data_IF_571808539682
#
_entry.id   IF_571808539682
#
_cell.length_a   1.000
_cell.length_b   1.000
_cell.length_c   1.000
_cell.angle_alpha   90.00
_cell.angle_beta   90.00
_cell.angle_gamma   90.00
#
_symmetry.space_group_name_H-M   'P 1'
#
loop_
_entity.id
_entity.type
_entity.pdbx_description
1 polymer ?
#
# COMPACT_ATOMS: atom_id res chain seq x y z
N UNK A 1 -43.88 27.53 -7.43
CA UNK A 1 -44.22 26.22 -7.30
C UNK A 1 -43.50 25.66 -5.84
N UNK A 2 -44.43 24.91 -5.09
CA UNK A 2 -44.14 23.83 -3.97
C UNK A 2 -43.21 24.51 -2.45
N UNK A 3 -43.79 25.60 -1.60
CA UNK A 3 -43.49 25.82 -0.97
C UNK A 3 -44.94 26.55 -0.09
N UNK A 4 -45.63 25.99 0.09
CA UNK A 4 -46.69 26.60 1.12
C UNK A 4 -47.88 25.84 1.36
N UNK A 5 -47.66 24.18 1.60
CA UNK A 5 -48.76 23.58 1.36
C UNK A 5 -48.60 22.75 2.55
N UNK A 6 -47.36 22.59 3.63
CA UNK A 6 -47.37 21.98 4.82
C UNK A 6 -47.82 22.30 5.96
N UNK A 7 -48.14 23.74 6.31
CA UNK A 7 -48.79 24.44 7.72
C UNK A 7 -50.52 24.08 7.86
N UNK A 8 -51.02 23.58 7.06
CA UNK A 8 -52.54 23.55 7.36
C UNK A 8 -52.83 22.03 7.74
N UNK A 9 -52.65 21.16 7.61
CA UNK A 9 -52.87 20.15 7.73
C UNK A 9 -52.29 19.25 9.47
N UNK A 10 -51.31 20.16 10.28
CA UNK A 10 -50.83 19.99 11.27
C UNK A 10 -52.17 20.45 12.34
N UNK A 11 -52.33 21.53 12.10
CA UNK A 11 -53.54 22.40 13.04
C UNK A 11 -55.20 21.51 12.79
N UNK A 12 -54.81 20.76 12.18
CA UNK A 12 -56.51 19.92 11.79
C UNK A 12 -56.28 18.48 12.52
N UNK A 13 -55.27 17.79 12.08
CA UNK A 13 -55.10 17.10 12.99
C UNK A 13 -54.86 17.04 14.78
N UNK A 14 -54.41 17.90 15.42
CA UNK A 14 -53.83 18.16 16.60
C UNK A 14 -55.48 18.29 17.48
N UNK A 15 -56.07 18.93 16.47
CA UNK A 15 -57.80 19.18 17.10
C UNK A 15 -58.33 18.16 16.93
N UNK A 16 -58.00 17.76 16.12
CA UNK A 16 -59.06 16.06 16.17
C UNK A 16 -58.38 14.70 17.34
N UNK A 17 -56.98 15.52 17.56
CA UNK A 17 -56.29 14.43 19.00
C UNK A 17 -56.66 14.76 20.40
N UNK A 18 -57.10 16.24 20.17
CA UNK A 18 -57.38 16.44 21.69
C UNK A 18 -58.94 16.00 22.18
N UNK A 19 -59.57 16.36 21.07
CA UNK A 19 -61.57 15.86 20.96
C UNK A 19 -61.35 14.15 21.09
N UNK A 20 -60.44 13.56 21.36
CA UNK A 20 -60.44 12.37 21.40
C UNK A 20 -60.13 11.88 22.74
N UNK A 21 -59.10 13.14 23.64
CA UNK A 21 -58.43 12.45 24.83
C UNK A 21 -59.76 12.70 26.08
N UNK A 22 -60.71 12.80 25.97
CA UNK A 22 -62.00 12.98 26.87
C UNK A 22 -62.96 11.71 27.02
N UNK A 23 -62.21 10.61 26.42
CA UNK A 23 -63.17 9.42 26.93
C UNK A 23 -62.14 8.40 27.47
N UNK A 24 -62.48 8.37 28.64
CA UNK A 24 -62.04 7.05 29.61
C UNK A 24 -62.10 5.93 28.62
N UNK A 25 -61.40 5.15 28.28
CA UNK A 25 -61.88 3.82 27.86
C UNK A 25 -60.25 3.01 27.03
N UNK A 26 -59.19 3.94 26.75
CA UNK A 26 -58.16 2.95 25.92
C UNK A 26 -56.71 3.30 27.07
N UNK A 27 -56.54 2.62 27.67
CA UNK A 27 -55.49 2.30 28.61
C UNK A 27 -54.49 0.91 29.17
N UNK A 28 -54.56 0.14 27.99
CA UNK A 28 -54.03 -1.36 28.57
C UNK A 28 -53.62 -1.95 27.02
N UNK A 29 -54.37 -2.02 25.83
CA UNK A 29 -53.87 -2.75 24.84
C UNK A 29 -53.10 -2.13 23.97
N UNK A 30 -53.43 -0.84 23.93
CA UNK A 30 -52.55 0.38 23.27
C UNK A 30 -51.25 0.58 23.71
N UNK A 31 -50.98 0.81 24.80
CA UNK A 31 -49.85 0.80 25.95
C UNK A 31 -49.31 -0.12 25.83
N UNK A 32 -50.02 -1.89 25.61
CA UNK A 32 -48.74 -2.95 25.26
C UNK A 32 -48.26 -2.90 24.26
N UNK A 33 -49.32 -2.46 22.82
CA UNK A 33 -49.08 -2.89 21.33
C UNK A 33 -47.78 -1.92 21.21
N UNK A 34 -47.69 -0.54 22.02
CA UNK A 34 -46.97 0.44 21.80
C UNK A 34 -45.30 0.07 22.48
N UNK A 35 -45.65 -0.28 24.18
CA UNK A 35 -44.57 -0.91 24.58
C UNK A 35 -43.30 -2.44 23.74
N UNK A 36 -44.51 -2.88 23.57
CA UNK A 36 -43.90 -3.73 22.51
C UNK A 36 -43.30 -3.42 21.39
N UNK A 37 -43.69 -2.75 20.65
CA UNK A 37 -43.09 -1.82 19.43
C UNK A 37 -41.97 -1.35 19.49
N UNK A 38 -41.20 -0.87 20.91
CA UNK A 38 -40.59 0.22 21.38
C UNK A 38 -39.17 -0.57 21.90
N UNK A 39 -39.99 -1.53 22.38
CA UNK A 39 -38.91 -2.70 22.62
C UNK A 39 -38.52 -3.63 21.52
N UNK A 40 -39.28 -3.65 20.91
CA UNK A 40 -38.63 -4.66 19.36
C UNK A 40 -37.90 -3.60 18.76
N UNK A 41 -38.32 -2.17 18.41
CA UNK A 41 -37.26 -1.02 18.00
C UNK A 41 -35.93 -1.20 18.34
N UNK A 42 -35.87 -1.07 19.68
CA UNK A 42 -34.38 -0.76 20.87
C UNK A 42 -33.51 -2.03 20.40
N UNK A 43 -33.80 -3.43 20.69
CA UNK A 43 -33.18 -4.57 20.53
C UNK A 43 -33.08 -4.95 19.03
N UNK A 44 -33.52 -4.55 17.97
CA UNK A 44 -33.12 -3.91 16.63
C UNK A 44 -32.33 -3.17 16.63
N UNK A 45 -32.19 -1.86 16.93
CA UNK A 45 -31.04 -0.97 17.25
C UNK A 45 -29.72 -1.58 17.91
N UNK A 46 -30.26 -1.87 18.78
CA UNK A 46 -28.63 -2.67 19.32
C UNK A 46 -28.38 -3.83 18.56
N UNK A 47 -29.03 -4.18 18.14
CA UNK A 47 -28.82 -5.73 17.34
C UNK A 47 -27.63 -5.19 15.89
N UNK A 48 -27.98 -3.88 15.73
CA UNK A 48 -27.61 -3.40 14.55
C UNK A 48 -26.47 -2.59 14.59
N UNK A 49 -26.30 -2.36 15.55
CA UNK A 49 -25.22 -1.39 16.28
C UNK A 49 -23.81 -2.43 16.63
N UNK A 50 -24.29 -3.45 18.08
CA UNK A 50 -23.33 -4.71 17.37
C UNK A 50 -22.91 -5.36 16.56
N UNK A 51 -23.95 -5.48 15.43
CA UNK A 51 -23.28 -6.00 13.91
C UNK A 51 -22.58 -4.73 13.58
N UNK A 52 -22.33 -3.34 13.64
CA UNK A 52 -21.97 -2.29 12.84
C UNK A 52 -20.47 -2.10 13.67
N UNK A 53 -20.61 -2.68 15.14
CA UNK A 53 -19.17 -2.66 15.65
C UNK A 53 -18.58 -3.84 15.57
N UNK A 54 -19.30 -4.98 15.18
CA UNK A 54 -18.45 -6.33 14.73
C UNK A 54 -17.88 -5.94 13.67
N UNK A 55 -18.49 -5.13 12.33
CA UNK A 55 -18.47 -4.84 10.97
C UNK A 55 -17.45 -4.06 11.56
N UNK A 56 -16.96 -3.30 12.31
CA UNK A 56 -15.75 -2.14 12.53
C UNK A 56 -14.46 -2.87 12.97
N UNK A 57 -15.17 -3.80 13.91
CA UNK A 57 -14.07 -4.89 14.63
C UNK A 57 -13.24 -5.43 13.16
N UNK A 58 -13.96 -5.83 12.22
CA UNK A 58 -13.49 -6.68 11.33
C UNK A 58 -12.69 -5.70 10.18
N UNK A 59 -12.49 -4.24 10.63
CA UNK A 59 -11.74 -3.05 10.03
C UNK A 59 -10.60 -3.69 10.18
N UNK A 60 -9.71 -4.83 9.67
CA UNK A 60 -8.42 -5.22 9.13
C UNK A 60 -7.16 -3.93 10.06
N UNK A 61 -6.69 -4.38 11.19
CA UNK A 61 -5.38 -3.64 11.25
C UNK A 61 -4.66 -3.97 10.15
N UNK A 62 -4.25 -2.01 9.89
CA UNK A 62 -4.31 -1.79 8.32
C UNK A 62 -2.11 -2.08 9.58
N UNK A 63 -1.75 -2.87 8.47
CA UNK A 63 -0.30 -3.37 8.99
C UNK A 63 0.68 -2.46 8.05
N UNK A 64 0.96 -1.23 8.91
CA UNK A 64 1.66 -0.16 7.87
C UNK A 64 2.91 -0.75 7.41
N UNK A 65 3.80 -1.73 7.71
CA UNK A 65 4.73 -2.46 6.76
C UNK A 65 4.18 -3.41 5.57
N UNK A 66 3.19 -3.86 5.61
CA UNK A 66 2.47 -4.45 4.42
C UNK A 66 2.14 -3.12 3.34
N UNK A 67 1.62 -2.00 3.65
CA UNK A 67 1.32 -0.80 3.16
C UNK A 67 2.25 -0.29 2.36
N UNK A 68 3.31 0.11 2.90
CA UNK A 68 4.79 0.24 2.30
C UNK A 68 5.53 -0.99 1.62
N UNK A 69 5.22 -2.02 2.35
CA UNK A 69 5.97 -3.16 1.24
C UNK A 69 5.25 -2.75 -0.38
N UNK A 70 4.03 -2.99 -0.05
CA UNK A 70 2.94 -3.24 -1.08
C UNK A 70 3.50 -2.28 -2.64
N UNK A 71 4.18 -0.73 -1.94
CA UNK A 71 4.24 0.40 -3.07
C UNK A 71 6.06 0.22 -3.18
N UNK A 72 6.87 -0.62 -2.51
CA UNK A 72 8.25 -1.36 -3.09
C UNK A 72 7.85 -2.29 -4.00
N UNK A 73 6.81 -2.73 -3.69
CA UNK A 73 6.90 -4.40 -4.63
C UNK A 73 6.10 -3.25 -6.15
N UNK A 74 5.45 -2.10 -5.91
CA UNK A 74 4.85 -1.56 -7.71
C UNK A 74 6.15 -1.46 -7.94
N UNK A 75 7.18 -0.54 -7.25
CA UNK A 75 8.80 0.06 -8.16
C UNK A 75 9.39 -1.26 -8.30
N UNK A 76 9.20 -2.55 -7.87
CA UNK A 76 9.85 -3.44 -8.18
C UNK A 76 9.42 -3.66 -10.02
N UNK A 77 8.02 -4.09 -10.22
CA UNK A 77 7.05 -4.04 -11.17
C UNK A 77 7.37 -2.89 -11.78
N UNK A 78 7.50 -1.89 -11.59
CA UNK A 78 8.30 -0.96 -12.99
C UNK A 78 10.03 -1.21 -13.62
N UNK A 79 10.35 -1.92 -12.65
CA UNK A 79 11.62 -2.17 -12.93
C UNK A 79 11.72 -3.28 -13.97
N UNK A 80 11.09 -3.89 -13.79
CA UNK A 80 10.70 -5.22 -15.01
C UNK A 80 10.49 -4.58 -16.21
N UNK A 81 9.54 -3.76 -16.18
CA UNK A 81 9.05 -2.92 -17.36
C UNK A 81 10.48 -1.74 -18.17
N UNK A 82 10.97 -1.42 -17.28
CA UNK A 82 12.30 -0.54 -17.52
C UNK A 82 13.48 -1.22 -18.08
N UNK A 83 13.23 -2.89 -18.07
CA UNK A 83 14.64 -3.96 -18.19
C UNK A 83 15.16 -3.53 -16.92
N UNK A 84 14.90 -3.89 -15.69
CA UNK A 84 15.78 -4.01 -14.42
C UNK A 84 15.76 -5.05 -14.09
N UNK A 85 16.70 -5.33 -13.47
CA UNK A 85 16.50 -6.08 -11.90
C UNK A 85 15.63 -5.78 -11.08
N UNK A 86 14.25 -6.54 -10.36
CA UNK A 86 13.16 -6.08 -10.17
C UNK A 86 13.41 -6.06 -8.33
N UNK A 87 14.06 -5.25 -8.29
CA UNK A 87 14.22 -4.52 -6.64
C UNK A 87 13.52 -3.09 -7.05
N UNK A 88 12.83 -2.78 -5.74
CA UNK A 88 12.34 -1.31 -5.50
C UNK A 88 11.95 -1.09 -4.67
N UNK A 89 12.13 -0.21 -3.79
CA UNK A 89 11.96 0.43 -2.58
C UNK A 89 10.99 1.58 -2.02
N UNK A 90 11.00 2.04 -0.84
CA UNK A 90 10.42 3.44 -0.56
C UNK A 90 11.06 3.31 1.02
N UNK A 91 11.52 5.08 1.36
CA UNK A 91 11.86 5.47 1.85
C UNK A 91 10.49 6.34 3.13
N UNK A 92 10.34 6.32 4.09
CA UNK A 92 9.52 6.48 4.89
C UNK A 92 9.88 7.39 6.04
N UNK A 93 9.57 8.92 6.09
CA UNK A 93 9.58 9.76 6.96
C UNK A 93 7.94 10.01 7.80
N UNK A 94 7.52 10.11 8.93
CA UNK A 94 6.32 10.39 9.52
C UNK A 94 5.20 9.63 8.68
N UNK A 95 4.96 8.44 8.68
CA UNK A 95 3.91 7.71 7.37
C UNK A 95 4.19 8.03 6.17
N UNK A 96 5.01 9.26 5.78
CA UNK A 96 4.90 9.44 4.25
C UNK A 96 5.59 9.05 3.93
N UNK A 97 5.72 8.67 2.19
CA UNK A 97 6.78 8.03 1.56
C UNK A 97 7.45 9.48 1.02
N UNK A 98 8.52 9.37 1.45
CA UNK A 98 9.64 10.41 0.98
C UNK A 98 10.26 10.58 -0.46
N UNK A 99 10.48 8.99 -0.60
CA UNK A 99 11.06 8.81 -2.30
C UNK A 99 10.76 7.11 -2.23
N UNK A 100 10.44 7.04 -3.84
CA UNK A 100 10.37 5.78 -4.34
C UNK A 100 10.86 5.74 -5.34
N UNK A 101 11.73 4.25 -5.33
CA UNK A 101 12.68 3.90 -6.34
C UNK A 101 12.99 2.43 -7.04
N UNK A 102 13.10 2.14 -7.96
CA UNK A 102 13.78 1.03 -8.42
C UNK A 102 15.08 0.69 -8.76
N UNK A 103 15.61 -0.64 -9.02
CA UNK A 103 17.14 -0.34 -9.59
C UNK A 103 17.22 0.56 -10.83
N UNK A 104 18.43 0.91 -11.55
CA UNK A 104 18.82 1.40 -12.74
C UNK A 104 20.17 1.17 -12.85
N UNK A 105 20.32 0.14 -12.81
CA UNK A 105 21.82 -0.34 -13.74
C UNK A 105 22.13 -0.47 -14.90
N UNK A 106 21.29 -0.81 -15.51
CA UNK A 106 21.27 -0.88 -17.07
C UNK A 106 21.09 0.01 -17.37
N UNK A 107 19.99 1.12 -17.67
CA UNK A 107 19.75 2.64 -17.98
C UNK A 107 20.94 3.22 -17.87
N UNK A 108 21.64 3.25 -16.21
CA UNK A 108 22.32 4.26 -16.21
C UNK A 108 24.11 3.90 -16.46
N UNK A 109 24.23 2.67 -16.82
CA UNK A 109 25.35 1.72 -16.98
C UNK A 109 26.58 1.78 -15.74
N UNK A 110 25.72 1.88 -14.43
CA UNK A 110 26.34 1.98 -13.15
C UNK A 110 25.74 0.76 -12.39
N UNK A 111 26.53 0.16 -12.01
CA UNK A 111 26.59 -1.18 -11.17
C UNK A 111 26.26 -1.31 -9.51
N UNK A 112 26.23 0.28 -9.30
CA UNK A 112 26.14 1.00 -7.67
C UNK A 112 24.89 1.69 -7.71
N UNK A 113 23.90 1.59 -8.85
CA UNK A 113 22.82 2.58 -8.91
C UNK A 113 21.52 1.17 -8.66
N UNK A 114 21.66 0.83 -7.12
CA UNK A 114 20.74 -0.10 -7.28
C UNK A 114 19.47 0.40 -6.54
N UNK A 115 18.10 0.26 -6.02
CA UNK A 115 16.63 1.19 -5.78
C UNK A 115 17.21 2.02 -4.41
N UNK A 116 17.70 1.03 -3.38
CA UNK A 116 18.25 1.78 -1.94
C UNK A 116 18.99 3.37 -2.26
N UNK A 117 20.18 3.08 -3.54
CA UNK A 117 20.84 4.48 -3.53
C UNK A 117 20.39 5.09 -4.40
N UNK A 118 19.51 5.09 -5.64
CA UNK A 118 18.43 5.82 -6.28
C UNK A 118 17.32 6.32 -5.82
N UNK A 119 16.76 5.69 -4.76
CA UNK A 119 16.11 6.60 -3.52
C UNK A 119 16.83 7.60 -2.49
N UNK A 120 18.48 7.49 -2.13
CA UNK A 120 18.96 7.88 -1.17
C UNK A 120 18.98 9.41 -2.15
N UNK A 121 19.63 9.63 -3.18
CA UNK A 121 20.18 10.45 -4.60
C UNK A 121 19.06 11.34 -3.86
N UNK A 122 17.66 11.29 -4.50
CA UNK A 122 16.53 12.05 -4.64
C UNK A 122 16.30 12.38 -3.18
N UNK A 123 16.38 11.94 -2.23
CA UNK A 123 16.17 12.61 -1.36
C UNK A 123 16.97 13.12 -1.06
N UNK A 124 18.31 13.00 -0.89
CA UNK A 124 19.32 14.52 -0.70
C UNK A 124 19.64 15.35 -1.90
N UNK A 125 18.52 15.45 -2.60
CA UNK A 125 18.40 16.38 -3.61
C UNK A 125 17.59 17.61 -2.78
N UNK A 126 16.74 17.20 -1.94
CA UNK A 126 15.51 18.73 -0.90
C UNK A 126 15.98 18.11 0.60
N UNK A 127 16.58 16.86 1.02
CA UNK A 127 16.80 16.96 2.56
C UNK A 127 18.38 16.92 2.92
N UNK A 128 18.83 17.24 3.88
CA UNK A 128 19.93 16.90 4.38
C UNK A 128 19.92 15.33 5.11
N UNK A 129 21.15 14.60 5.33
CA UNK A 129 21.27 13.73 5.77
C UNK A 129 20.94 12.96 7.24
N UNK A 130 20.97 14.11 7.72
CA UNK A 130 20.09 13.44 9.25
C UNK A 130 18.90 13.02 8.71
N UNK A 131 17.98 13.36 8.11
CA UNK A 131 16.23 12.69 8.35
C UNK A 131 16.71 10.90 8.10
N UNK A 132 17.22 10.40 7.95
CA UNK A 132 17.68 9.10 7.27
C UNK A 132 17.42 8.36 9.10
N UNK A 133 18.12 9.09 9.90
CA UNK A 133 17.56 8.74 11.42
C UNK A 133 16.42 8.74 11.85
N UNK A 134 15.59 9.16 11.07
CA UNK A 134 13.96 9.11 11.46
C UNK A 134 12.87 8.43 10.30
N UNK A 135 13.63 7.82 9.23
CA UNK A 135 13.35 7.14 8.42
C UNK A 135 13.26 5.46 8.76
N UNK A 136 12.30 4.97 7.95
CA UNK A 136 12.08 3.73 7.59
C UNK A 136 12.29 3.44 6.07
N UNK A 137 13.41 2.17 5.49
CA UNK A 137 13.26 1.64 4.19
C UNK A 137 12.23 0.32 4.26
N UNK A 138 11.21 0.28 3.19
CA UNK A 138 10.89 -1.18 2.79
C UNK A 138 11.49 -0.99 1.04
N UNK A 139 11.74 -2.06 1.54
CA UNK A 139 12.95 -2.66 -0.31
C UNK A 139 12.05 -4.41 -0.79
N UNK A 140 12.15 -4.62 -1.42
CA UNK A 140 11.21 -6.01 -1.98
C UNK A 140 12.67 -7.48 -1.80
N UNK A 141 14.00 -7.07 -1.93
CA UNK A 141 14.89 -7.84 -2.13
C UNK A 141 15.93 -6.88 -0.79
N UNK A 142 16.37 -8.00 -0.02
CA UNK A 142 17.35 -7.71 1.13
C UNK A 142 18.31 -6.70 1.08
N UNK A 143 18.88 -5.57 1.75
CA UNK A 143 19.86 -5.15 0.50
C UNK A 143 20.93 -5.45 0.50
N UNK A 144 21.84 -5.42 -0.15
CA UNK A 144 22.96 -6.05 -0.60
C UNK A 144 24.38 -5.80 0.81
N UNK A 145 25.66 -5.77 0.29
CA UNK A 145 26.75 -5.54 1.89
C UNK A 145 26.74 -3.98 1.29
N UNK A 146 26.69 -3.63 -0.12
CA UNK A 146 27.23 -2.27 -0.85
C UNK A 146 26.31 -1.39 0.22
N UNK A 147 24.49 -1.28 -0.17
CA UNK A 147 23.63 -0.80 0.41
C UNK A 147 23.64 -0.59 1.87
N UNK A 148 23.50 -1.57 2.95
CA UNK A 148 23.71 -2.19 4.05
C UNK A 148 24.62 -1.30 4.43
N UNK A 149 25.78 -1.08 4.31
CA UNK A 149 27.02 -0.29 4.45
C UNK A 149 26.19 0.86 4.43
N UNK A 150 26.03 1.50 3.32
CA UNK A 150 25.51 2.70 2.86
C UNK A 150 24.11 3.46 4.39
N UNK A 151 23.28 2.62 4.27
CA UNK A 151 22.46 2.54 4.74
C UNK A 151 22.94 3.00 6.50
N UNK A 152 23.60 2.28 6.92
CA UNK A 152 24.24 2.32 8.40
C UNK A 152 25.20 3.02 8.71
N UNK A 153 25.62 4.02 7.41
CA UNK A 153 26.68 5.15 7.41
C UNK A 153 25.75 6.57 7.72
N UNK A 154 24.69 6.26 6.73
CA UNK A 154 23.31 7.37 6.91
C UNK A 154 22.69 7.48 8.22
N UNK A 155 22.98 6.26 8.94
CA UNK A 155 22.11 6.30 10.38
C UNK A 155 20.85 5.99 10.26
N UNK A 156 20.05 5.30 9.27
CA UNK A 156 19.30 4.86 8.94
C UNK A 156 18.27 4.08 10.26
N UNK A 157 16.66 4.59 10.72
CA UNK A 157 16.27 4.16 11.91
C UNK A 157 15.98 2.58 11.87
N UNK A 158 15.44 2.39 10.65
CA UNK A 158 14.78 0.71 10.71
C UNK A 158 14.77 0.32 8.83
N UNK A 159 15.45 -0.76 8.64
CA UNK A 159 14.93 -1.22 7.41
C UNK A 159 13.97 -2.56 7.57
N UNK A 160 13.18 -2.62 6.53
CA UNK A 160 12.03 -4.03 6.37
C UNK A 160 12.09 -4.14 5.11
N UNK A 161 12.54 -5.49 4.89
CA UNK A 161 12.65 -6.04 3.68
C UNK A 161 11.40 -7.79 3.27
N UNK A 162 11.31 -7.54 1.95
CA UNK A 162 10.55 -8.90 1.82
C UNK A 162 11.10 -9.82 1.73
N UNK A 163 12.28 -10.67 0.39
CA UNK A 163 13.07 -11.59 0.26
C UNK A 163 14.25 -11.68 0.92
N UNK A 164 15.28 -12.60 1.35
CA UNK A 164 16.40 -12.78 1.61
C UNK A 164 17.26 -12.50 -0.03
N UNK A 165 18.74 -12.48 0.28
CA UNK A 165 19.64 -12.28 -0.41
C UNK A 165 20.63 -13.12 -0.66
N UNK A 166 20.38 -14.39 -0.86
CA UNK A 166 21.21 -15.09 -0.70
C UNK A 166 22.80 -15.36 -0.99
N UNK A 167 23.09 -14.16 -2.07
CA UNK A 167 24.44 -14.07 -2.53
C UNK A 167 25.20 -12.91 -2.24
N UNK A 168 24.42 -11.83 -1.60
CA UNK A 168 24.77 -10.67 -1.68
C UNK A 168 24.33 -10.02 0.37
N UNK A 169 23.32 -10.49 0.95
CA UNK A 169 22.42 -10.05 1.41
C UNK A 169 23.89 -9.46 2.63
N UNK A 170 23.54 -8.07 3.10
CA UNK A 170 23.88 -7.67 4.24
C UNK A 170 22.93 -7.48 5.32
N UNK A 171 22.03 -7.76 5.71
CA UNK A 171 21.28 -8.40 6.63
C UNK A 171 21.03 -8.80 7.55
N UNK A 172 21.74 -10.63 7.45
CA UNK A 172 21.62 -11.43 7.58
C UNK A 172 22.13 -12.51 6.54
N UNK A 173 21.92 -12.87 5.69
CA UNK A 173 22.32 -13.70 4.15
C UNK A 173 23.65 -14.24 4.42
N UNK A 174 24.26 -13.20 4.29
CA UNK A 174 25.58 -12.88 4.05
C UNK A 174 26.73 -12.15 5.21
N UNK A 175 26.21 -11.36 5.24
CA UNK A 175 26.39 -10.52 6.19
C UNK A 175 25.62 -9.63 7.37
N UNK A 176 26.03 -9.28 8.51
CA UNK A 176 24.85 -8.76 9.48
C UNK A 176 25.81 -7.31 9.83
N UNK A 177 25.58 -6.82 8.86
CA UNK A 177 26.14 -5.18 9.12
C UNK A 177 25.13 -4.02 9.74
N UNK A 178 24.00 -4.56 10.09
CA UNK A 178 22.94 -3.93 11.20
C UNK A 178 23.30 -4.65 11.94
N UNK A 179 23.98 -5.62 12.47
CA UNK A 179 23.85 -5.96 13.92
C UNK A 179 25.48 -5.28 14.59
N UNK A 180 26.32 -4.55 14.14
CA UNK A 180 27.27 -4.08 14.35
C UNK A 180 27.06 -2.67 15.05
N UNK A 181 27.87 -2.43 15.48
CA UNK A 181 28.01 -0.70 16.47
C UNK A 181 27.55 0.25 15.29
N UNK A 182 26.71 0.99 15.96
CA UNK A 182 26.06 2.05 15.02
C UNK A 182 25.22 1.11 13.78
N UNK A 183 24.72 -0.06 13.64
CA UNK A 183 23.64 -0.62 13.54
C UNK A 183 22.43 -0.02 13.06
N UNK A 184 21.00 -0.91 12.54
CA UNK A 184 20.18 -0.21 12.64
C UNK A 184 18.76 -1.71 12.83
N UNK A 185 17.81 -1.18 12.64
CA UNK A 185 16.31 -2.21 13.40
C UNK A 185 16.31 -2.92 11.79
N UNK A 186 15.98 -4.15 12.14
CA UNK A 186 16.10 -4.99 10.85
C UNK A 186 14.53 -5.66 11.46
N UNK A 187 13.78 -5.64 10.09
CA UNK A 187 11.96 -6.51 10.05
C UNK A 187 12.34 -7.49 8.20
N UNK A 188 12.22 -8.13 8.57
CA UNK A 188 12.50 -9.57 7.50
C UNK A 188 11.02 -10.40 6.85
N UNK A 189 11.16 -10.33 5.77
CA UNK A 189 9.69 -11.03 5.78
C UNK A 189 8.73 -10.82 5.14
N UNK A 190 7.94 -9.56 4.92
CA UNK A 190 7.17 -8.78 4.58
C UNK A 190 6.87 -8.66 3.36
N UNK A 191 5.71 -9.57 3.15
CA UNK A 191 5.25 -9.88 1.62
C UNK A 191 6.37 -10.62 0.44
N UNK A 192 7.41 -11.74 1.82
CA UNK A 192 7.96 -12.39 0.70
C UNK A 192 8.15 -13.19 -0.09
N UNK A 193 6.89 -14.01 -0.22
CA UNK A 193 6.01 -14.84 -1.53
C UNK A 193 6.56 -13.42 -2.62
N UNK A 194 5.67 -12.48 -2.89
CA UNK A 194 5.41 -11.35 -3.78
C UNK A 194 6.92 -11.30 -4.27
N UNK A 195 7.74 -11.17 -3.31
CA UNK A 195 9.41 -10.16 -3.96
C UNK A 195 9.73 -11.63 -4.22
N UNK A 196 9.64 -12.51 -3.84
CA UNK A 196 10.09 -14.21 -4.43
C UNK A 196 9.69 -14.50 -5.58
N UNK A 197 8.36 -14.20 -6.22
CA UNK A 197 7.89 -14.36 -7.38
C UNK A 197 8.22 -12.96 -8.59
N UNK A 198 8.29 -12.15 -7.73
CA UNK A 198 9.17 -11.17 -9.46
C UNK A 198 10.62 -11.58 -9.67
N UNK A 199 11.35 -11.95 -8.84
CA UNK A 199 12.78 -12.35 -8.76
C UNK A 199 12.65 -13.51 -9.77
N UNK A 200 11.60 -14.48 -9.60
CA UNK A 200 11.72 -15.64 -10.09
C UNK A 200 11.37 -15.76 -11.46
N UNK A 201 10.23 -14.72 -11.68
CA UNK A 201 10.23 -14.38 -13.22
C UNK A 201 10.66 -13.87 -13.80
N UNK A 202 11.15 -13.11 -13.60
CA UNK A 202 12.53 -12.17 -14.19
C UNK A 202 13.57 -13.09 -14.71
N UNK A 203 14.43 -13.89 -13.72
CA UNK A 203 15.21 -15.12 -14.30
C UNK A 203 14.59 -16.50 -15.10
N UNK A 204 13.34 -16.94 -14.75
CA UNK A 204 12.42 -17.68 -15.33
C UNK A 204 12.06 -17.27 -17.17
N UNK A 205 12.44 -16.62 -17.42
CA UNK A 205 11.90 -15.84 -18.64
C UNK A 205 11.36 -14.40 -19.31
N UNK A 206 11.34 -13.67 -17.95
CA UNK A 206 10.82 -12.44 -18.51
C UNK A 206 11.91 -11.34 -18.13
N UNK A 207 13.31 -11.52 -18.28
CA UNK A 207 14.83 -10.76 -18.29
C UNK A 207 14.00 -10.70 -20.14
N UNK A 208 13.95 -9.09 -20.52
CA UNK A 208 13.81 -8.97 -22.19
C UNK A 208 15.08 -9.12 -22.74
N UNK A 209 16.32 -8.76 -21.79
CA UNK A 209 17.63 -8.75 -22.32
C UNK A 209 18.50 -9.92 -22.28
N UNK A 210 17.75 -11.00 -22.70
CA UNK A 210 18.27 -12.42 -22.28
C UNK A 210 18.38 -12.92 -23.91
N UNK A 211 19.27 -13.63 -24.08
CA UNK A 211 19.19 -13.91 -25.50
C UNK A 211 18.53 -14.87 -25.63
N UNK A 212 17.85 -15.48 -26.59
CA UNK A 212 16.31 -16.30 -27.31
C UNK A 212 17.17 -17.87 -26.69
N UNK A 213 16.67 -18.64 -25.66
CA UNK A 213 17.60 -19.30 -25.19
C UNK A 213 17.42 -20.84 -26.39
N UNK A 214 19.20 -21.25 -26.39
CA UNK A 214 19.68 -21.85 -27.09
C UNK A 214 18.77 -23.44 -27.66
N UNK A 215 18.08 -23.82 -26.31
CA UNK A 215 17.09 -24.66 -26.68
C UNK A 215 16.44 -24.87 -25.69
N UNK A 216 14.83 -24.54 -26.73
CA UNK A 216 13.71 -24.67 -26.05
C UNK A 216 13.11 -25.72 -24.90
N UNK A 217 13.13 -24.87 -23.78
CA UNK A 217 13.01 -25.94 -22.52
C UNK A 217 11.45 -26.57 -22.37
N UNK A 218 10.88 -27.55 -22.56
CA UNK A 218 9.63 -27.82 -22.08
C UNK A 218 9.62 -27.29 -20.42
N UNK A 219 8.30 -26.23 -20.57
CA UNK A 219 7.84 -26.19 -19.07
C UNK A 219 8.75 -24.99 -18.57
N UNK A 220 7.78 -23.99 -17.69
CA UNK A 220 6.66 -23.88 -17.28
C UNK A 220 6.78 -22.38 -17.18
N UNK A 221 5.66 -21.20 -17.02
CA UNK A 221 5.12 -20.15 -16.60
C UNK A 221 5.51 -18.65 -18.13
N UNK A 222 5.19 -19.26 -18.83
CA UNK A 222 5.04 -17.86 -19.87
C UNK A 222 4.64 -16.72 -18.96
N UNK A 223 5.50 -15.67 -18.65
CA UNK A 223 4.93 -14.25 -18.16
C UNK A 223 3.48 -14.49 -17.55
N UNK A 224 3.18 -15.51 -16.37
CA UNK A 224 1.87 -15.73 -15.93
C UNK A 224 1.71 -14.82 -14.90
N UNK A 225 2.80 -14.00 -14.40
CA UNK A 225 3.03 -12.56 -13.22
C UNK A 225 2.48 -11.57 -14.24
N UNK A 226 2.59 -11.36 -15.64
CA UNK A 226 1.08 -10.23 -16.46
C UNK A 226 -0.26 -10.61 -15.96
N UNK A 227 -0.55 -11.63 -16.15
CA UNK A 227 -1.94 -12.32 -15.86
C UNK A 227 -2.57 -12.84 -14.89
N UNK A 228 -1.52 -13.06 -13.36
CA UNK A 228 -1.79 -12.96 -12.22
C UNK A 228 -1.48 -11.34 -11.74
N UNK A 229 -0.71 -11.30 -11.95
CA UNK A 229 -0.89 -9.85 -11.32
C UNK A 229 -1.92 -8.86 -12.19
N UNK A 230 -2.74 -8.94 -12.61
CA UNK A 230 -4.29 -8.81 -13.64
C UNK A 230 -5.15 -9.51 -13.05
N UNK A 231 -4.87 -10.58 -12.04
CA UNK A 231 -6.41 -11.33 -11.79
C UNK A 231 -6.89 -11.44 -10.46
N UNK A 232 -5.52 -11.26 -9.67
CA UNK A 232 -5.32 -11.35 -8.23
C UNK A 232 -6.13 -9.24 -7.89
N UNK A 233 -7.54 -10.07 -7.41
CA UNK A 233 -8.00 -8.84 -7.00
C UNK A 233 -7.79 -8.30 -5.36
N UNK A 234 -8.49 -7.32 -5.11
CA UNK A 234 -8.31 -5.93 -4.96
C UNK A 234 -7.17 -6.01 -3.37
N UNK A 235 -5.42 -5.73 -3.29
CA UNK A 235 -5.03 -5.55 -2.47
C UNK A 235 -3.51 -4.61 -3.28
N UNK A 236 -4.11 -4.29 -4.58
CA UNK A 236 -2.89 -3.90 -5.48
C UNK A 236 -3.88 -2.80 -6.11
N UNK A 237 -3.80 -1.56 -6.59
CA UNK A 237 -5.19 -0.81 -7.05
C UNK A 237 -5.25 -0.79 -8.46
N UNK A 238 -5.60 -2.39 -9.09
CA UNK A 238 -5.86 -2.85 -10.73
C UNK A 238 -5.50 -1.70 -11.65
N UNK A 239 -5.99 -0.42 -11.33
CA UNK A 239 -5.80 0.87 -12.42
C UNK A 239 -4.31 0.78 -12.54
N UNK A 240 -3.41 1.34 -12.03
CA UNK A 240 -2.02 1.28 -12.24
C UNK A 240 -1.39 0.71 -12.61
N UNK A 241 -1.19 -0.99 -12.39
CA UNK A 241 -0.85 -2.07 -12.89
C UNK A 241 -1.20 -2.16 -14.36
N UNK A 242 -2.74 -2.00 -14.45
CA UNK A 242 -3.07 -1.90 -15.91
C UNK A 242 -2.82 -1.47 -16.85
N UNK A 243 -3.01 0.02 -16.40
CA UNK A 243 -2.62 1.07 -17.40
C UNK A 243 -0.89 0.80 -17.48
N UNK A 244 0.18 0.22 -16.62
CA UNK A 244 1.33 0.38 -16.83
C UNK A 244 1.78 -0.96 -17.96
N UNK A 245 0.71 -2.45 -17.63
CA UNK A 245 1.01 -3.39 -18.17
C UNK A 245 0.38 -3.40 -19.75
N UNK A 246 -0.16 -2.03 -20.09
CA UNK A 246 -0.97 -2.09 -21.37
C UNK A 246 -0.54 -0.92 -22.32
N UNK A 247 0.48 -0.20 -21.04
CA UNK A 247 1.20 1.18 -22.59
C UNK A 247 1.69 0.63 -23.36
N UNK A 248 2.09 1.03 -24.69
CA UNK A 248 3.03 0.64 -25.87
C UNK A 248 4.45 0.95 -25.32
N UNK A 249 5.17 0.13 -26.19
CA UNK A 249 6.55 -0.22 -26.18
C UNK A 249 7.08 1.08 -26.30
N UNK A 250 6.26 2.35 -26.66
CA UNK A 250 6.90 3.51 -27.21
C UNK A 250 7.90 3.92 -25.98
N UNK A 251 9.04 4.52 -26.15
CA UNK A 251 10.12 5.11 -25.18
C UNK A 251 9.38 5.98 -24.23
N UNK A 252 9.21 5.63 -23.02
CA UNK A 252 9.04 6.34 -22.08
C UNK A 252 9.52 7.23 -21.91
N UNK A 253 9.44 8.14 -21.86
CA UNK A 253 10.13 9.96 -21.78
C UNK A 253 10.46 9.89 -20.45
N UNK A 254 11.54 10.50 -20.19
CA UNK A 254 12.39 11.22 -18.54
C UNK A 254 10.50 11.38 -17.93
N UNK A 255 10.50 10.19 -17.10
CA UNK A 255 9.50 10.77 -15.77
C UNK A 255 9.72 12.38 -15.71
N UNK A 256 9.16 13.29 -16.22
CA UNK A 256 9.02 14.88 -15.62
C UNK A 256 8.77 14.49 -14.30
N UNK A 257 10.18 15.39 -13.44
CA UNK A 257 9.69 16.05 -11.90
C UNK A 257 8.25 16.80 -11.74
N UNK A 258 7.37 16.08 -11.15
CA UNK A 258 6.69 16.73 -10.65
C UNK A 258 7.21 17.73 -9.56
N UNK A 259 7.47 18.96 -10.45
CA UNK A 259 7.57 20.44 -9.34
C UNK A 259 6.50 20.74 -9.42
N UNK A 260 6.35 20.31 -7.91
CA UNK A 260 5.20 20.84 -7.07
C UNK A 260 5.95 21.83 -6.25
N UNK A 261 5.81 23.23 -6.89
CA UNK A 261 6.49 24.49 -6.46
C UNK A 261 5.41 25.24 -5.00
N UNK A 262 6.22 24.04 -4.25
CA UNK A 262 5.89 24.54 -2.54
C UNK A 262 6.91 25.91 -2.38
N UNK A 263 6.17 26.92 -2.90
CA UNK A 263 7.67 28.40 -2.02
C UNK A 263 8.11 28.03 -0.73
N UNK A 264 9.17 28.48 -0.49
CA UNK A 264 9.68 28.30 0.71
C UNK A 264 10.25 29.98 0.48
N UNK A 265 9.80 30.94 1.05
CA UNK A 265 10.11 32.15 0.94
C UNK A 265 11.54 32.11 2.25
N UNK A 266 12.46 32.96 1.33
CA UNK A 266 14.11 32.91 1.95
C UNK A 266 14.93 32.31 3.31
#
# INVERSE_FOLDING_TARGET
MMFFYKDQCIKLWFSFLIGKFLSREWNLRFLRSTLFASVSSSLILSSILLLLLLLLSTMHSFNTDEYFMTIALEQAALAIIANEIPVGCVFVHNDQALSKAYNDTNRSLNGCRHAEFVAVERILEHHLPSIFKDCTLYVTVEPCIMCAVALKILGIKRVVFGCGNDRFGGNGSVFSIHQDKGGYQVQKGVLKEEAIMLLKGFYGGCNPASPAPARKKPHVHKCALKERILSSGPLISSRTILSILSAPLEIIPPVEILNTSIGVTE
#
